data_IF_841069804281
#
_entry.id   IF_841069804281
#
_cell.length_a   1.000
_cell.length_b   1.000
_cell.length_c   1.000
_cell.angle_alpha   90.00
_cell.angle_beta   90.00
_cell.angle_gamma   90.00
#
_symmetry.space_group_name_H-M   'P 1'
#
loop_
_entity.id
_entity.type
_entity.pdbx_description
1 polymer ?
#
# COMPACT_ATOMS: atom_id res chain seq x y z
N UNK A 1 -59.74 -26.44 12.81
CA UNK A 1 -58.59 -25.14 12.76
C UNK A 1 -57.45 -24.98 12.83
N UNK A 2 -57.02 -26.16 13.04
CA UNK A 2 -55.75 -26.27 13.45
C UNK A 2 -55.16 -26.65 11.68
N UNK A 3 -55.71 -27.22 10.75
CA UNK A 3 -55.12 -26.97 9.46
C UNK A 3 -55.49 -25.70 8.63
N UNK A 4 -55.98 -25.19 9.08
CA UNK A 4 -56.12 -23.67 7.90
C UNK A 4 -54.45 -22.97 8.94
N UNK A 5 -54.57 -23.31 10.32
CA UNK A 5 -53.43 -22.53 10.90
C UNK A 5 -52.02 -23.35 10.03
N UNK A 6 -52.07 -24.32 10.15
CA UNK A 6 -50.74 -24.82 9.58
C UNK A 6 -50.85 -24.60 7.93
N UNK A 7 -51.82 -24.55 7.23
CA UNK A 7 -51.11 -23.55 5.62
C UNK A 7 -51.18 -22.48 5.81
N UNK A 8 -51.61 -21.35 6.77
CA UNK A 8 -50.97 -19.84 7.25
C UNK A 8 -49.93 -19.76 7.04
N UNK A 9 -49.21 -20.56 8.55
CA UNK A 9 -47.89 -20.92 8.86
C UNK A 9 -47.20 -21.05 7.87
N UNK A 10 -47.22 -21.74 6.87
CA UNK A 10 -46.35 -22.27 5.35
C UNK A 10 -47.02 -21.61 4.29
N UNK A 11 -47.96 -20.87 3.68
CA UNK A 11 -47.89 -19.77 3.51
C UNK A 11 -47.32 -18.22 3.51
N UNK A 12 -47.22 -17.96 4.64
CA UNK A 12 -46.22 -16.89 5.28
C UNK A 12 -44.66 -17.79 5.25
N UNK A 13 -44.34 -18.62 5.65
CA UNK A 13 -43.09 -18.77 5.16
C UNK A 13 -42.85 -18.94 3.58
N UNK A 14 -43.55 -19.59 2.73
CA UNK A 14 -43.16 -19.09 1.64
C UNK A 14 -43.15 -17.80 0.79
N UNK A 15 -44.17 -17.08 1.17
CA UNK A 15 -44.02 -15.51 1.09
C UNK A 15 -42.52 -14.67 1.67
N UNK A 16 -42.08 -15.46 2.71
CA UNK A 16 -40.85 -15.21 3.05
C UNK A 16 -39.70 -15.73 2.36
N UNK A 17 -39.76 -16.59 1.60
CA UNK A 17 -38.74 -17.35 0.98
C UNK A 17 -39.13 -16.72 0.00
N UNK A 18 -40.02 -16.17 -0.86
CA UNK A 18 -40.24 -15.86 -2.26
C UNK A 18 -39.28 -14.70 -1.79
N UNK A 19 -39.47 -13.69 -1.00
CA UNK A 19 -38.98 -12.47 -0.96
C UNK A 19 -37.54 -12.72 -0.52
N UNK A 20 -37.14 -13.50 0.07
CA UNK A 20 -35.67 -14.00 0.66
C UNK A 20 -34.64 -14.16 -1.02
N UNK A 21 -35.61 -14.82 -1.56
CA UNK A 21 -34.86 -15.17 -3.45
C UNK A 21 -35.47 -14.61 -4.38
N UNK A 22 -36.26 -13.10 -4.24
CA UNK A 22 -36.08 -11.93 -4.80
C UNK A 22 -35.36 -10.87 -4.84
N UNK A 23 -34.86 -11.25 -3.01
CA UNK A 23 -33.61 -9.94 -2.37
C UNK A 23 -32.49 -10.80 -3.24
N UNK A 24 -32.20 -12.03 -3.28
CA UNK A 24 -31.04 -12.55 -4.16
C UNK A 24 -30.78 -12.60 -5.57
N UNK A 25 -31.54 -12.09 -6.03
CA UNK A 25 -31.71 -12.22 -7.62
C UNK A 25 -31.50 -13.45 -8.13
N UNK A 26 -32.20 -14.72 -7.59
CA UNK A 26 -31.47 -15.85 -8.05
C UNK A 26 -31.55 -15.92 -9.50
N UNK A 27 -32.09 -15.65 -10.05
CA UNK A 27 -31.91 -15.60 -11.65
C UNK A 27 -30.85 -15.44 -12.21
N UNK A 28 -30.77 -13.88 -11.56
CA UNK A 28 -29.06 -13.08 -12.13
C UNK A 28 -28.47 -13.57 -12.03
N UNK A 29 -28.09 -14.46 -10.57
CA UNK A 29 -26.98 -15.42 -10.39
C UNK A 29 -26.62 -16.37 -10.99
N UNK A 30 -27.80 -17.28 -11.18
CA UNK A 30 -28.33 -18.52 -11.99
C UNK A 30 -27.42 -17.84 -13.34
N UNK A 31 -28.10 -17.03 -13.89
CA UNK A 31 -27.12 -16.34 -15.23
C UNK A 31 -25.77 -15.91 -15.26
N UNK A 32 -25.17 -15.45 -14.06
CA UNK A 32 -23.98 -15.39 -14.21
C UNK A 32 -23.57 -16.47 -13.90
N UNK A 33 -23.76 -17.28 -12.93
CA UNK A 33 -23.42 -18.99 -13.29
C UNK A 33 -23.42 -19.33 -14.60
N UNK A 34 -24.31 -19.49 -15.15
CA UNK A 34 -24.47 -20.04 -16.41
C UNK A 34 -23.28 -19.30 -17.48
N UNK A 35 -23.02 -17.71 -17.26
CA UNK A 35 -22.66 -17.65 -18.62
C UNK A 35 -20.93 -17.39 -18.15
N UNK A 36 -20.44 -17.32 -17.21
CA UNK A 36 -19.25 -17.75 -16.46
C UNK A 36 -18.79 -19.16 -16.27
N UNK A 37 -18.89 -19.63 -17.60
CA UNK A 37 -18.28 -21.03 -17.68
C UNK A 37 -16.83 -21.20 -18.37
N UNK A 38 -16.04 -20.43 -17.78
CA UNK A 38 -14.42 -20.06 -17.78
C UNK A 38 -13.82 -20.46 -16.45
N UNK A 39 -14.81 -19.55 -15.13
CA UNK A 39 -14.39 -19.10 -13.74
C UNK A 39 -14.97 -19.93 -12.52
N UNK A 40 -16.33 -20.44 -13.16
CA UNK A 40 -16.86 -21.00 -11.92
C UNK A 40 -16.77 -22.65 -11.71
N UNK A 41 -16.03 -23.13 -12.43
CA UNK A 41 -16.26 -24.76 -12.72
C UNK A 41 -15.53 -25.31 -11.28
N UNK A 42 -15.56 -24.27 -10.17
CA UNK A 42 -14.85 -24.68 -9.20
C UNK A 42 -15.31 -24.49 -7.51
N UNK A 43 -16.33 -23.27 -7.77
CA UNK A 43 -17.17 -22.19 -6.67
C UNK A 43 -18.19 -23.12 -5.83
N UNK A 44 -17.91 -24.02 -4.57
CA UNK A 44 -18.75 -24.44 -4.05
C UNK A 44 -20.40 -24.25 -3.66
N UNK A 45 -20.35 -22.94 -4.03
CA UNK A 45 -21.77 -21.80 -3.44
C UNK A 45 -22.88 -22.05 -4.54
N UNK A 46 -21.90 -22.36 -5.85
CA UNK A 46 -22.88 -22.57 -7.07
C UNK A 46 -23.43 -23.42 -7.11
N UNK A 47 -23.19 -24.51 -6.84
CA UNK A 47 -23.74 -25.98 -6.82
C UNK A 47 -25.15 -26.16 -5.69
N UNK A 48 -25.10 -25.18 -4.69
CA UNK A 48 -25.78 -24.56 -3.52
C UNK A 48 -27.04 -24.11 -4.14
N UNK A 49 -26.79 -22.88 -4.91
CA UNK A 49 -27.43 -21.97 -5.55
C UNK A 49 -28.60 -23.12 -6.57
N UNK A 50 -28.04 -23.72 -7.29
CA UNK A 50 -28.94 -24.49 -8.47
C UNK A 50 -29.30 -25.98 -7.50
N UNK A 51 -28.59 -26.13 -6.23
CA UNK A 51 -29.77 -27.32 -5.55
C UNK A 51 -31.09 -26.35 -4.72
N UNK A 52 -30.82 -25.17 -4.12
CA UNK A 52 -32.20 -24.42 -3.86
C UNK A 52 -32.95 -24.27 -4.93
N UNK A 53 -32.23 -23.74 -6.26
CA UNK A 53 -33.81 -23.47 -7.16
C UNK A 53 -34.41 -24.37 -7.66
N UNK A 54 -33.52 -25.64 -7.37
CA UNK A 54 -33.95 -26.75 -8.16
C UNK A 54 -35.70 -27.28 -7.08
N UNK A 55 -35.22 -26.98 -6.10
CA UNK A 55 -36.10 -27.25 -4.47
C UNK A 55 -37.23 -26.55 -4.52
N UNK A 56 -37.08 -24.98 -4.99
CA UNK A 56 -37.92 -24.20 -4.82
C UNK A 56 -39.03 -24.64 -6.14
N UNK A 57 -38.26 -24.66 -7.56
CA UNK A 57 -39.20 -25.18 -8.59
C UNK A 57 -40.00 -26.47 -7.94
N UNK A 58 -39.28 -27.45 -7.73
CA UNK A 58 -40.53 -28.49 -7.00
C UNK A 58 -41.10 -28.30 -6.01
N UNK A 59 -41.16 -27.59 -5.40
CA UNK A 59 -41.82 -26.70 -4.48
C UNK A 59 -43.24 -26.17 -4.77
N UNK A 60 -42.80 -25.14 -5.91
CA UNK A 60 -43.53 -24.90 -7.11
C UNK A 60 -44.55 -25.49 -7.56
N UNK A 61 -44.50 -26.33 -7.99
CA UNK A 61 -44.80 -27.51 -9.06
C UNK A 61 -45.96 -28.32 -8.35
N UNK A 62 -45.83 -28.54 -7.40
CA UNK A 62 -46.23 -29.19 -6.22
C UNK A 62 -47.64 -28.55 -5.57
N UNK A 63 -47.10 -27.16 -5.53
CA UNK A 63 -48.31 -26.54 -5.04
C UNK A 63 -49.49 -26.19 -6.27
N UNK A 64 -48.64 -25.58 -7.40
CA UNK A 64 -49.71 -25.68 -8.57
C UNK A 64 -50.45 -26.98 -9.43
N UNK A 65 -49.70 -27.85 -9.66
CA UNK A 65 -50.53 -29.18 -9.72
C UNK A 65 -51.57 -29.60 -8.65
N UNK A 66 -51.41 -29.17 -7.33
CA UNK A 66 -52.37 -29.06 -6.32
C UNK A 66 -53.60 -28.18 -6.22
N UNK A 67 -53.17 -26.62 -7.03
CA UNK A 67 -54.05 -26.09 -7.49
C UNK A 67 -54.87 -26.20 -8.41
N UNK A 68 -54.35 -27.03 -9.30
CA UNK A 68 -55.05 -27.64 -11.15
C UNK A 68 -56.18 -28.74 -10.39
N UNK A 69 -55.31 -29.82 -9.68
CA UNK A 69 -56.29 -30.72 -9.79
C UNK A 69 -57.73 -30.29 -8.36
N UNK A 70 -57.90 -28.98 -7.55
CA UNK A 70 -58.74 -28.59 -7.13
C UNK A 70 -58.92 -27.53 -7.35
N UNK A 71 -59.18 -27.24 -8.58
CA UNK A 71 -60.65 -26.32 -9.22
C UNK A 71 -61.69 -26.42 -8.99
N UNK A 72 -62.67 -25.83 -8.56
CA UNK A 72 -64.01 -26.05 -8.78
C UNK A 72 -64.39 -26.34 -10.07
N UNK A 73 -65.49 -27.16 -9.88
CA UNK A 73 -65.89 -27.35 -11.52
C UNK A 73 -67.00 -26.44 -11.83
N UNK A 74 -66.90 -25.93 -12.74
CA UNK A 74 -67.30 -24.61 -13.35
C UNK A 74 -68.74 -24.90 -14.16
N UNK A 75 -69.84 -25.33 -13.36
CA UNK A 75 -71.23 -25.61 -13.64
C UNK A 75 -72.46 -25.17 -12.54
N UNK A 76 -73.39 -25.56 -12.99
CA UNK A 76 -74.54 -25.37 -11.72
C UNK A 76 -74.84 -26.64 -10.97
N UNK A 77 -74.59 -26.25 -9.71
CA UNK A 77 -74.40 -27.46 -8.82
C UNK A 77 -76.28 -27.70 -8.86
N UNK A 78 -76.91 -28.84 -9.20
CA UNK A 78 -77.73 -30.09 -9.11
C UNK A 78 -78.03 -31.00 -7.76
N UNK A 79 -78.82 -30.60 -6.71
CA UNK A 79 -79.01 -31.58 -5.60
C UNK A 79 -77.97 -32.94 -4.96
N UNK A 80 -76.68 -32.82 -5.50
CA UNK A 80 -75.50 -33.72 -5.01
C UNK A 80 -74.78 -33.66 -3.77
N UNK A 81 -75.57 -32.26 -2.83
CA UNK A 81 -74.95 -32.30 -1.24
C UNK A 81 -74.42 -33.08 -0.85
N UNK A 82 -75.02 -34.78 -0.82
CA UNK A 82 -74.83 -35.75 -0.24
C UNK A 82 -73.97 -36.23 -0.52
N UNK A 83 -72.64 -35.89 -1.85
CA UNK A 83 -71.58 -36.64 -1.91
C UNK A 83 -70.90 -35.49 -0.86
N UNK A 84 -70.51 -34.60 -0.40
CA UNK A 84 -69.90 -33.88 0.06
C UNK A 84 -69.63 -34.33 1.64
N UNK A 85 -69.78 -35.25 2.11
CA UNK A 85 -68.77 -35.70 3.19
C UNK A 85 -68.05 -36.81 2.92
N UNK A 86 -68.07 -37.63 1.22
CA UNK A 86 -66.75 -38.21 0.75
C UNK A 86 -65.99 -37.30 -0.23
N UNK A 87 -66.26 -36.14 -0.26
CA UNK A 87 -65.70 -35.08 -0.69
C UNK A 87 -64.99 -34.33 -0.22
N UNK A 88 -65.15 -34.56 1.49
CA UNK A 88 -64.41 -33.66 2.57
C UNK A 88 -63.43 -34.28 3.23
N UNK A 89 -63.29 -36.13 3.06
CA UNK A 89 -62.99 -37.10 3.49
C UNK A 89 -61.68 -36.93 2.08
N UNK A 90 -62.05 -37.02 1.22
CA UNK A 90 -61.08 -36.94 -0.46
C UNK A 90 -60.22 -35.41 0.18
N UNK A 91 -60.83 -34.57 0.35
CA UNK A 91 -60.56 -32.81 0.23
C UNK A 91 -59.13 -32.86 2.07
N UNK A 92 -59.62 -33.63 2.75
CA UNK A 92 -58.63 -33.38 3.93
C UNK A 92 -57.56 -34.28 3.71
N UNK A 93 -58.05 -35.64 2.75
CA UNK A 93 -56.94 -36.46 2.19
C UNK A 93 -55.52 -35.65 1.36
N UNK A 94 -56.22 -35.15 0.92
CA UNK A 94 -55.56 -34.29 -0.64
C UNK A 94 -54.57 -33.27 0.10
N UNK A 95 -55.42 -32.65 1.48
CA UNK A 95 -54.71 -31.23 1.97
C UNK A 95 -53.72 -31.89 3.03
N UNK A 96 -53.44 -33.10 3.59
CA UNK A 96 -52.99 -33.78 4.61
C UNK A 96 -51.19 -34.41 3.26
N UNK A 97 -51.69 -34.59 2.58
CA UNK A 97 -50.94 -34.98 1.58
C UNK A 97 -50.04 -33.77 0.94
N UNK A 98 -50.44 -32.35 0.50
CA UNK A 98 -49.68 -31.42 0.04
C UNK A 98 -48.87 -30.92 1.55
N UNK A 99 -49.66 -30.80 2.80
CA UNK A 99 -48.82 -30.35 4.05
C UNK A 99 -47.89 -31.39 4.44
N UNK A 100 -47.92 -32.64 3.99
CA UNK A 100 -46.47 -33.58 4.22
C UNK A 100 -45.35 -32.87 3.18
N UNK A 101 -46.09 -33.01 1.99
CA UNK A 101 -45.34 -32.72 0.94
C UNK A 101 -44.18 -31.28 1.19
N UNK A 102 -45.14 -30.43 1.82
CA UNK A 102 -44.92 -29.05 1.99
C UNK A 102 -43.71 -29.18 3.56
N UNK A 103 -43.84 -29.52 4.58
CA UNK A 103 -42.98 -29.75 5.42
C UNK A 103 -41.75 -30.69 4.91
N UNK A 104 -41.77 -31.52 3.96
CA UNK A 104 -40.59 -31.84 3.49
C UNK A 104 -40.18 -31.05 2.62
N UNK A 105 -40.54 -29.96 1.42
CA UNK A 105 -39.71 -28.95 0.78
C UNK A 105 -39.10 -27.92 1.90
N UNK A 106 -40.01 -27.36 3.18
CA UNK A 106 -39.43 -26.95 3.78
C UNK A 106 -38.25 -27.16 4.65
N UNK A 107 -37.75 -28.61 4.84
CA UNK A 107 -36.84 -28.98 5.45
C UNK A 107 -35.83 -29.10 4.41
N UNK A 108 -36.14 -29.16 3.38
CA UNK A 108 -34.95 -29.59 2.32
C UNK A 108 -34.36 -28.38 1.81
N UNK A 109 -35.37 -27.19 1.63
CA UNK A 109 -35.13 -25.83 1.32
C UNK A 109 -34.16 -25.27 2.78
N UNK A 110 -34.60 -25.22 3.77
CA UNK A 110 -33.98 -25.03 4.40
C UNK A 110 -32.36 -25.54 4.87
N UNK A 111 -32.18 -26.71 4.57
CA UNK A 111 -31.36 -27.01 4.63
C UNK A 111 -30.55 -26.39 3.59
N UNK A 112 -30.82 -26.37 1.88
CA UNK A 112 -29.99 -25.70 1.06
C UNK A 112 -29.44 -24.25 1.42
N UNK A 113 -30.20 -23.54 2.01
CA UNK A 113 -30.01 -22.18 2.16
C UNK A 113 -29.11 -22.46 3.45
N UNK A 114 -28.89 -22.98 4.25
CA UNK A 114 -27.85 -23.39 5.10
C UNK A 114 -26.39 -23.42 4.77
N UNK A 115 -26.40 -24.52 3.62
CA UNK A 115 -25.11 -24.71 3.11
C UNK A 115 -24.39 -23.68 2.12
N UNK A 116 -25.49 -23.14 1.37
CA UNK A 116 -25.20 -21.99 1.02
C UNK A 116 -24.61 -20.93 1.75
N UNK A 117 -25.38 -20.74 3.01
CA UNK A 117 -24.76 -19.34 3.58
C UNK A 117 -23.25 -20.08 4.04
N UNK A 118 -23.29 -21.32 4.42
CA UNK A 118 -21.92 -21.94 5.00
C UNK A 118 -20.87 -21.38 4.19
N UNK A 119 -21.07 -22.09 2.70
CA UNK A 119 -20.47 -21.99 1.42
C UNK A 119 -19.89 -20.40 1.33
N UNK A 120 -20.77 -19.33 1.06
CA UNK A 120 -20.82 -17.85 0.92
C UNK A 120 -19.43 -17.25 2.35
N UNK A 121 -19.82 -17.91 3.40
CA UNK A 121 -19.00 -17.34 4.30
C UNK A 121 -18.13 -17.97 4.58
N UNK A 122 -17.17 -18.86 4.11
CA UNK A 122 -16.40 -19.69 3.85
C UNK A 122 -15.45 -18.72 2.65
N UNK A 123 -16.24 -18.73 2.14
CA UNK A 123 -15.45 -17.87 0.47
C UNK A 123 -14.91 -16.37 1.16
N UNK A 124 -15.81 -15.77 2.04
CA UNK A 124 -15.98 -14.83 2.67
C UNK A 124 -14.36 -14.60 3.13
N UNK A 125 -14.16 -15.38 4.34
CA UNK A 125 -13.13 -15.45 5.05
C UNK A 125 -11.99 -16.16 4.08
N UNK A 126 -11.84 -16.95 3.26
CA UNK A 126 -10.78 -16.88 2.41
C UNK A 126 -10.35 -15.92 1.43
N UNK A 127 -11.18 -14.87 1.22
CA UNK A 127 -10.57 -13.46 0.60
C UNK A 127 -9.92 -12.56 1.89
N UNK A 128 -10.52 -12.92 2.97
CA UNK A 128 -10.36 -11.96 4.14
C UNK A 128 -8.69 -12.47 4.69
N UNK A 129 -8.44 -13.27 4.30
CA UNK A 129 -7.02 -13.97 4.70
C UNK A 129 -5.90 -13.93 3.37
N UNK A 130 -6.26 -13.72 2.54
CA UNK A 130 -5.50 -13.29 1.08
C UNK A 130 -5.51 -11.79 1.38
N UNK A 131 -6.34 -10.80 1.45
CA UNK A 131 -5.84 -9.69 1.75
C UNK A 131 -4.77 -9.51 3.22
N UNK A 132 -5.31 -10.23 4.73
CA UNK A 132 -4.41 -10.21 5.22
C UNK A 132 -2.77 -10.67 4.75
N UNK A 133 -2.90 -11.26 4.08
CA UNK A 133 -1.43 -12.06 3.48
C UNK A 133 -0.75 -10.76 2.39
N UNK A 134 -1.63 -10.15 1.38
CA UNK A 134 -1.09 -9.09 0.85
C UNK A 134 -0.84 -7.25 1.55
N UNK A 135 -1.29 -7.43 2.91
CA UNK A 135 -1.11 -6.58 3.59
C UNK A 135 -0.07 -6.76 4.02
N UNK A 136 0.52 -7.85 4.65
CA UNK A 136 1.56 -8.17 5.08
C UNK A 136 2.64 -8.10 3.98
N UNK A 137 2.36 -8.35 3.09
CA UNK A 137 3.72 -8.55 2.04
C UNK A 137 4.11 -6.76 1.72
N UNK A 138 2.97 -6.06 1.63
CA UNK A 138 3.35 -4.57 0.85
C UNK A 138 4.01 -4.13 2.55
N UNK A 139 3.25 -4.47 3.58
CA UNK A 139 3.92 -3.75 4.73
C UNK A 139 5.50 -4.36 5.11
N UNK A 140 5.54 -5.61 4.45
CA UNK A 140 7.23 -5.97 4.60
C UNK A 140 8.52 -4.98 3.59
N UNK A 141 7.47 -5.31 2.00
CA UNK A 141 8.09 -4.47 1.44
C UNK A 141 8.13 -2.97 1.39
N UNK A 142 7.49 -2.27 1.85
CA UNK A 142 7.85 -0.83 2.45
C UNK A 142 9.21 -0.70 4.17
N UNK A 143 8.80 -1.89 4.69
CA UNK A 143 10.45 -1.93 5.69
C UNK A 143 11.42 -2.13 5.31
N UNK A 144 11.53 -3.06 4.32
CA UNK A 144 12.69 -3.34 3.56
C UNK A 144 12.79 -1.96 2.54
N UNK A 145 12.28 -1.31 1.76
CA UNK A 145 12.21 0.18 0.79
C UNK A 145 12.61 0.98 1.85
N UNK A 146 11.87 1.31 3.30
CA UNK A 146 12.69 2.40 4.14
C UNK A 146 14.26 1.98 4.80
N UNK A 147 14.70 0.73 5.18
CA UNK A 147 15.90 0.38 5.01
C UNK A 147 16.83 0.58 3.81
N UNK A 148 16.46 0.22 3.09
CA UNK A 148 17.18 0.29 1.68
C UNK A 148 17.58 2.05 1.29
N UNK A 149 16.19 2.91 1.83
CA UNK A 149 16.67 3.79 1.64
C UNK A 149 17.65 4.80 2.70
N UNK A 150 17.07 4.74 4.46
CA UNK A 150 18.12 4.65 5.31
C UNK A 150 19.84 4.35 4.89
N UNK A 151 19.95 3.14 4.20
CA UNK A 151 20.66 2.97 3.89
C UNK A 151 21.87 3.80 3.20
N UNK A 152 20.90 3.75 1.86
CA UNK A 152 21.48 4.66 0.88
C UNK A 152 22.03 6.16 1.50
N UNK A 153 21.07 7.29 2.44
CA UNK A 153 21.35 7.91 2.68
C UNK A 153 22.56 8.29 3.53
N UNK A 154 22.66 7.15 4.74
CA UNK A 154 24.18 6.76 5.98
C UNK A 154 24.99 7.01 5.33
N UNK A 155 25.22 6.34 3.46
CA UNK A 155 26.39 5.84 2.76
C UNK A 155 26.65 7.23 1.98
N UNK A 156 25.66 8.02 1.92
CA UNK A 156 25.77 9.62 0.65
C UNK A 156 26.42 10.52 1.85
N UNK A 157 25.66 10.41 2.81
CA UNK A 157 26.44 11.31 4.77
C UNK A 157 28.04 10.88 4.62
N UNK A 158 28.12 9.96 4.52
CA UNK A 158 29.89 9.30 4.78
C UNK A 158 30.45 9.57 3.96
N UNK A 159 30.69 9.27 2.74
CA UNK A 159 31.16 9.90 1.36
C UNK A 159 31.20 11.22 1.21
N UNK A 160 30.14 11.69 1.66
CA UNK A 160 30.39 13.67 1.77
C UNK A 160 31.17 14.05 2.73
N UNK A 161 31.32 13.24 3.72
CA UNK A 161 31.94 13.80 5.27
C UNK A 161 33.95 13.16 4.63
N UNK A 162 33.74 11.75 4.17
CA UNK A 162 35.39 11.82 3.52
C UNK A 162 35.71 12.85 3.12
N UNK A 163 34.89 13.16 1.62
CA UNK A 163 35.16 14.30 0.60
C UNK A 163 35.60 15.42 1.57
N UNK A 164 34.76 16.04 2.44
CA UNK A 164 34.98 17.00 3.50
C UNK A 164 36.12 17.03 3.90
N UNK A 165 36.70 16.27 4.38
CA UNK A 165 37.66 15.77 5.36
C UNK A 165 39.36 16.17 3.90
N UNK A 166 39.16 15.42 3.46
CA UNK A 166 40.05 15.13 2.07
C UNK A 166 40.60 16.45 1.65
N UNK A 167 39.30 17.18 1.70
CA UNK A 167 39.37 18.83 1.30
C UNK A 167 39.86 20.32 1.99
N UNK A 168 39.47 19.48 3.48
CA UNK A 168 40.20 20.33 4.58
C UNK A 168 41.49 19.94 4.98
N UNK A 169 41.97 18.55 4.45
CA UNK A 169 43.30 18.11 4.70
C UNK A 169 44.12 19.12 3.59
N UNK A 170 43.53 19.02 2.36
CA UNK A 170 44.23 20.02 0.94
C UNK A 170 44.06 21.40 1.39
N UNK A 171 43.28 22.21 1.72
CA UNK A 171 43.24 23.36 2.14
C UNK A 171 44.62 23.59 3.37
N UNK A 172 44.52 22.28 4.00
CA UNK A 172 45.55 23.08 5.63
C UNK A 172 47.04 22.69 5.17
N UNK A 173 47.70 21.42 3.88
CA UNK A 173 48.63 21.28 3.67
C UNK A 173 49.00 22.30 2.39
N UNK A 174 47.79 23.42 1.99
CA UNK A 174 48.54 23.83 1.03
C UNK A 174 48.78 25.34 1.71
N UNK A 175 47.92 25.38 2.81
CA UNK A 175 47.77 26.64 3.39
C UNK A 175 49.55 27.04 4.05
N UNK A 176 49.70 25.74 4.34
CA UNK A 176 51.36 25.54 5.58
C UNK A 176 52.67 25.56 4.14
N UNK A 177 52.18 24.85 3.06
CA UNK A 177 53.11 25.46 1.87
C UNK A 177 53.85 26.62 1.94
N UNK A 178 52.26 27.56 1.40
CA UNK A 178 51.81 28.97 1.31
C UNK A 178 52.45 29.53 2.27
N UNK A 179 52.43 29.12 3.88
CA UNK A 179 53.25 29.96 4.94
C UNK A 179 54.31 29.80 5.05
N UNK A 180 55.45 28.48 4.29
CA UNK A 180 56.44 28.28 4.33
C UNK A 180 57.04 29.22 3.16
N UNK A 181 56.59 28.92 1.93
CA UNK A 181 56.63 29.96 0.41
C UNK A 181 57.14 31.09 1.23
N UNK A 182 56.45 32.11 2.06
CA UNK A 182 56.21 33.22 2.42
C UNK A 182 57.49 33.19 3.56
N UNK A 183 57.97 32.39 4.32
CA UNK A 183 58.71 32.69 5.12
C UNK A 183 60.04 32.36 4.17
N UNK A 184 60.26 31.61 3.39
CA UNK A 184 61.48 31.90 2.49
C UNK A 184 61.83 33.02 1.58
N UNK A 185 60.65 33.45 1.10
CA UNK A 185 60.84 34.84 0.47
C UNK A 185 61.43 35.76 1.37
N UNK A 186 60.78 35.82 2.68
CA UNK A 186 60.74 37.08 3.43
C UNK A 186 62.44 36.82 4.25
N UNK A 187 62.77 35.45 4.81
CA UNK A 187 64.21 35.11 4.46
C UNK A 187 65.03 35.63 3.47
N UNK A 188 65.21 35.51 2.38
CA UNK A 188 65.69 35.96 1.23
C UNK A 188 65.53 37.36 1.16
N UNK A 189 64.04 38.07 1.33
CA UNK A 189 64.33 39.47 1.40
C UNK A 189 65.56 40.14 2.26
N UNK A 190 65.22 39.53 3.45
CA UNK A 190 66.10 39.89 4.97
C UNK A 190 67.69 39.84 4.34
N UNK A 191 68.19 38.86 3.77
CA UNK A 191 69.37 38.37 3.36
C UNK A 191 69.45 39.87 2.10
N UNK A 192 69.35 39.58 1.26
CA UNK A 192 69.15 40.93 0.28
C UNK A 192 69.19 42.26 1.24
N UNK A 193 68.60 42.62 1.87
CA UNK A 193 68.55 43.76 2.56
C UNK A 193 69.95 43.85 3.10
N UNK A 194 70.25 43.02 3.70
CA UNK A 194 71.52 42.80 4.67
C UNK A 194 72.70 42.88 3.39
N UNK A 195 72.83 42.28 2.71
CA UNK A 195 73.73 42.54 1.47
C UNK A 195 73.81 43.88 1.19
N UNK A 196 72.74 44.60 0.56
CA UNK A 196 72.95 46.24 0.97
C UNK A 196 73.23 47.11 1.81
N UNK A 197 73.14 46.61 3.08
CA UNK A 197 73.11 47.56 4.09
C UNK A 197 74.76 47.59 4.33
N UNK A 198 75.77 45.99 3.85
CA UNK A 198 77.19 45.48 4.04
C UNK A 198 77.68 46.56 2.93
N UNK A 199 77.59 46.64 1.52
CA UNK A 199 77.56 47.47 0.42
C UNK A 199 77.42 49.04 0.89
N UNK A 200 76.53 49.44 1.38
CA UNK A 200 76.29 50.41 1.49
C UNK A 200 77.11 51.10 2.72
N UNK A 201 77.66 50.45 3.69
CA UNK A 201 78.87 50.07 5.26
C UNK A 201 80.22 50.66 4.20
N UNK A 202 80.25 50.03 3.02
CA UNK A 202 81.53 49.75 2.06
C UNK A 202 81.68 50.85 1.77
N UNK A 203 80.40 51.52 0.73
CA UNK A 203 80.95 52.73 0.07
C UNK A 203 81.11 53.97 1.31
N UNK A 204 80.46 53.76 2.46
CA UNK A 204 80.43 54.88 3.43
C UNK A 204 82.03 55.45 3.79
N UNK A 205 82.29 53.72 4.02
CA UNK A 205 83.58 53.82 4.24
C UNK A 205 84.70 54.18 3.53
N UNK A 206 84.73 53.96 2.10
CA UNK A 206 85.33 54.44 1.13
C UNK A 206 85.17 56.36 1.04
N UNK A 207 84.37 56.73 1.22
CA UNK A 207 83.46 57.71 1.13
C UNK A 207 84.70 58.46 2.64
N UNK A 208 84.31 58.10 4.16
CA UNK A 208 85.20 58.55 4.54
C UNK A 208 86.41 58.63 4.37
N UNK A 209 87.10 57.65 3.95
CA UNK A 209 88.33 57.58 4.01
C UNK A 209 89.09 58.36 2.34
N UNK A 210 88.29 59.03 1.52
CA UNK A 210 88.09 60.29 0.77
C UNK A 210 87.84 61.35 1.29
N UNK A 211 87.26 61.69 2.59
CA UNK A 211 87.20 62.57 3.26
C UNK A 211 88.49 62.82 4.03
N UNK A 212 88.79 61.68 4.55
CA UNK A 212 90.12 61.94 5.29
C UNK A 212 91.42 62.25 4.51
N UNK A 213 91.54 61.89 2.68
CA UNK A 213 92.67 62.25 2.06
C UNK A 213 92.06 63.75 1.66
N UNK A 214 90.52 64.25 2.23
CA UNK A 214 90.44 65.82 1.21
C UNK A 214 90.59 66.63 2.21
N UNK A 215 90.55 66.22 3.87
CA UNK A 215 90.98 66.71 4.94
C UNK A 215 92.84 66.67 5.38
N UNK A 216 93.46 66.04 4.45
CA UNK A 216 94.45 65.88 4.72
C UNK A 216 95.42 66.70 3.68
N UNK A 217 94.89 67.12 3.38
CA UNK A 217 95.72 68.60 2.23
C UNK A 217 96.64 69.80 3.21
N UNK A 218 97.80 69.07 2.82
CA UNK A 218 98.35 70.87 3.98
C UNK A 218 98.39 72.00 2.43
N UNK A 219 97.93 73.02 3.12
CA UNK A 219 97.81 74.41 3.06
C UNK A 219 98.74 74.73 3.81
N UNK A 220 100.20 75.26 3.54
CA UNK A 220 100.73 75.81 4.50
C UNK A 220 101.93 76.15 3.32
N UNK A 221 102.15 77.65 2.77
CA UNK A 221 103.06 78.20 1.74
C UNK A 221 102.61 79.56 2.78
N UNK A 222 103.91 79.76 3.01
CA UNK A 222 104.72 81.20 3.54
C UNK A 222 105.89 80.93 3.94
N UNK A 223 106.77 81.46 2.71
CA UNK A 223 107.61 83.05 2.41
C UNK A 223 107.88 83.59 3.07
N UNK A 224 108.96 83.90 2.96
CA UNK A 224 109.73 84.82 3.67
C UNK A 224 109.46 86.24 3.42
N UNK A 225 110.19 87.21 4.62
CA UNK A 225 110.26 88.53 4.35
C UNK A 225 110.60 89.44 5.47
N UNK A 226 111.06 89.67 6.04
CA UNK A 226 112.23 90.61 5.79
C UNK A 226 111.39 91.94 6.57
N UNK A 227 111.75 92.70 7.67
CA UNK A 227 112.19 93.98 8.22
C UNK A 227 111.97 94.37 9.50
N UNK A 228 113.06 95.30 10.23
CA UNK A 228 113.18 95.93 11.19
C UNK A 228 113.27 95.41 12.58
#
# INVERSE_FOLDING_TARGET
MEAAAGIVGLLSFAGQLLNGLVKLRLRSILQSVKDSKSTCDGAPWASHVVTLHTQLERCGQDLDDWVDNHKPPSGPSSKRQKVSNVLQNRRVRAVRALESKLVSHRAQISLSIGALNMSISHLGLEKLDQVQIDVQSLTESNLRSNAATQDFTSNAIADSNARHYELMDHISASSEDQRDQVIMIQEETLNHISRMSDNLSSIASVASSLQRLVGSSPLRRSVSGSDY
#
